data_IF_596786191938
#
_entry.id   IF_596786191938
#
_cell.length_a   1.000
_cell.length_b   1.000
_cell.length_c   1.000
_cell.angle_alpha   90.00
_cell.angle_beta   90.00
_cell.angle_gamma   90.00
#
_symmetry.space_group_name_H-M   'P 1'
#
loop_
_entity.id
_entity.type
_entity.pdbx_description
1 polymer ?
#
# COMPACT_ATOMS: atom_id res chain seq x y z
N UNK A 1 -4.99 22.19 -20.77
CA UNK A 1 -4.83 22.28 -19.17
C UNK A 1 -4.03 20.95 -18.79
N UNK A 2 -3.00 21.22 -17.77
CA UNK A 2 -1.60 20.29 -17.51
C UNK A 2 -2.57 19.42 -16.76
N UNK A 3 -2.29 18.03 -16.80
CA UNK A 3 -2.36 17.34 -15.94
C UNK A 3 -1.54 17.28 -14.53
N UNK A 4 -2.48 16.98 -13.29
CA UNK A 4 -1.98 17.55 -12.06
C UNK A 4 -0.09 16.06 -11.94
N UNK A 5 -0.37 15.06 -12.54
CA UNK A 5 0.58 14.21 -12.66
C UNK A 5 1.83 14.52 -13.07
N UNK A 6 1.97 15.54 -14.07
CA UNK A 6 2.83 16.31 -14.72
C UNK A 6 3.70 17.33 -13.60
N UNK A 7 2.65 17.84 -13.32
CA UNK A 7 2.89 19.10 -12.11
C UNK A 7 4.11 18.79 -11.12
N UNK A 8 3.13 17.71 -10.32
CA UNK A 8 3.46 17.12 -9.29
C UNK A 8 4.29 15.87 -9.38
N UNK A 9 4.57 15.49 -10.04
CA UNK A 9 5.18 13.90 -10.10
C UNK A 9 6.61 13.67 -9.06
N UNK A 10 7.37 15.18 -8.92
CA UNK A 10 8.38 14.85 -7.86
C UNK A 10 7.61 14.51 -6.16
N UNK A 11 6.37 15.14 -5.74
CA UNK A 11 5.61 15.22 -4.68
C UNK A 11 5.33 13.83 -4.53
N UNK A 12 4.28 13.50 -5.74
CA UNK A 12 4.05 11.79 -6.10
C UNK A 12 5.18 10.63 -5.67
N UNK A 13 6.27 11.04 -6.20
CA UNK A 13 7.52 10.19 -5.99
C UNK A 13 7.99 9.93 -4.53
N UNK A 14 8.03 11.36 -3.84
CA UNK A 14 8.16 11.17 -2.16
C UNK A 14 7.10 10.57 -1.38
N UNK A 15 5.63 10.28 -1.99
CA UNK A 15 4.54 9.85 -0.84
C UNK A 15 5.13 8.33 -1.61
N UNK A 16 5.12 7.50 -2.90
CA UNK A 16 5.76 6.72 -3.02
C UNK A 16 6.88 5.99 -2.17
N UNK A 17 8.01 6.60 -2.11
CA UNK A 17 9.19 6.52 -1.45
C UNK A 17 8.93 6.69 0.08
N UNK A 18 7.97 7.32 0.58
CA UNK A 18 8.09 7.08 2.01
C UNK A 18 6.64 5.92 2.28
N UNK A 19 6.03 5.44 1.68
CA UNK A 19 5.35 3.83 1.77
C UNK A 19 6.26 2.77 1.35
N UNK A 20 7.15 2.95 0.48
CA UNK A 20 8.11 1.85 0.25
C UNK A 20 9.23 1.38 1.35
N UNK A 21 9.30 2.85 1.93
CA UNK A 21 10.31 2.99 3.80
C UNK A 21 9.61 2.28 4.73
N UNK A 22 8.24 2.84 4.60
CA UNK A 22 7.43 2.10 6.07
C UNK A 22 7.15 0.65 5.59
N UNK A 23 6.89 0.20 4.39
CA UNK A 23 6.59 -1.11 4.45
C UNK A 23 8.24 -2.08 3.79
N UNK A 24 9.26 -1.00 4.27
CA UNK A 24 10.89 -1.94 4.67
C UNK A 24 10.96 -2.61 3.08
N UNK A 25 10.67 -2.37 2.05
CA UNK A 25 10.81 -3.17 0.89
C UNK A 25 12.17 -3.48 -0.16
N UNK A 26 12.91 -2.46 0.59
CA UNK A 26 14.48 -2.56 0.66
C UNK A 26 15.14 -3.99 1.35
N UNK A 27 14.62 -4.54 2.50
CA UNK A 27 15.06 -5.42 3.27
C UNK A 27 13.93 -6.76 3.23
N UNK A 28 12.98 -6.42 3.59
CA UNK A 28 11.79 -7.30 2.99
C UNK A 28 10.88 -7.15 2.24
N UNK A 29 11.01 -8.30 0.86
CA UNK A 29 10.54 -8.00 -0.21
C UNK A 29 9.14 -8.87 -0.42
N UNK A 30 8.90 -9.49 0.45
CA UNK A 30 7.49 -10.32 0.86
C UNK A 30 6.74 -10.35 2.01
N UNK A 31 5.53 -10.01 1.95
CA UNK A 31 4.65 -9.87 2.82
C UNK A 31 3.45 -10.69 3.13
N UNK A 32 2.79 -11.18 4.23
CA UNK A 32 1.64 -11.73 4.57
C UNK A 32 0.74 -10.53 4.61
N UNK A 33 -0.42 -10.85 3.89
CA UNK A 33 -2.02 -10.14 4.33
C UNK A 33 -1.98 -10.32 5.83
N UNK A 34 -1.89 -11.24 6.17
CA UNK A 34 -2.26 -11.74 7.84
C UNK A 34 -0.64 -10.71 8.61
N UNK A 35 0.00 -10.80 8.26
CA UNK A 35 1.13 -9.82 8.96
C UNK A 35 1.13 -8.39 9.35
N UNK A 36 0.39 -8.25 7.86
CA UNK A 36 0.17 -6.28 7.77
C UNK A 36 -1.36 -6.64 8.31
N UNK A 37 -2.08 -7.26 8.13
CA UNK A 37 -3.57 -6.79 9.24
C UNK A 37 -3.16 -6.81 10.86
N UNK A 38 -1.84 -7.32 11.32
CA UNK A 38 -2.03 -7.26 12.60
C UNK A 38 -0.76 -5.93 12.86
N UNK A 39 -0.28 -5.74 11.85
CA UNK A 39 0.74 -4.41 11.95
C UNK A 39 0.08 -2.92 12.16
N UNK A 40 -0.70 -3.03 13.03
CA UNK A 40 -1.06 -1.85 13.63
C UNK A 40 -0.43 -0.25 13.05
N UNK A 41 0.54 -0.20 13.50
CA UNK A 41 1.60 0.74 13.04
C UNK A 41 2.07 0.99 11.42
N UNK A 42 2.18 0.28 11.02
CA UNK A 42 2.34 0.12 9.22
C UNK A 42 1.06 0.33 8.95
N UNK A 43 -0.32 0.16 9.06
CA UNK A 43 -1.44 0.74 8.73
C UNK A 43 -1.84 2.19 9.32
N UNK A 44 -1.80 2.66 10.37
CA UNK A 44 -1.38 3.83 11.05
C UNK A 44 -1.10 4.78 10.12
N UNK A 45 0.55 4.77 10.06
CA UNK A 45 1.35 5.46 9.06
C UNK A 45 0.86 5.68 8.05
N UNK A 46 0.53 4.50 6.59
CA UNK A 46 -0.25 4.92 5.34
C UNK A 46 -1.18 5.47 5.55
N UNK A 47 -2.32 5.74 6.81
CA UNK A 47 -3.46 5.96 6.70
C UNK A 47 -3.02 7.86 6.93
N UNK A 48 -1.98 8.25 7.41
CA UNK A 48 -1.66 9.41 8.06
C UNK A 48 -1.35 9.99 6.59
N UNK A 49 -0.43 9.66 5.97
CA UNK A 49 -0.52 10.24 4.50
C UNK A 49 -1.78 10.31 3.28
N UNK A 50 -3.29 9.81 4.06
CA UNK A 50 -4.20 10.43 3.09
C UNK A 50 -4.61 11.76 3.21
N UNK A 51 -4.15 12.47 3.86
CA UNK A 51 -4.25 13.93 3.62
C UNK A 51 -3.33 14.60 2.66
N UNK A 52 -2.04 14.10 2.52
CA UNK A 52 -0.70 14.22 1.67
C UNK A 52 -1.87 13.82 0.42
N UNK A 53 -1.69 12.27 0.30
CA UNK A 53 -2.29 12.06 -0.99
C UNK A 53 -3.40 12.92 -1.41
N UNK A 54 -4.63 13.34 -0.63
CA UNK A 54 -5.35 13.85 -1.26
C UNK A 54 -4.91 15.25 -2.27
N UNK A 55 -3.69 15.50 -1.56
CA UNK A 55 -3.19 17.52 -1.84
C UNK A 55 -3.12 17.00 -3.63
N UNK A 56 -1.92 16.30 -3.35
CA UNK A 56 -1.31 15.78 -4.72
C UNK A 56 -1.82 14.68 -5.68
N UNK A 57 -2.78 13.87 -5.63
CA UNK A 57 -3.54 12.57 -6.48
C UNK A 57 -4.66 13.15 -6.77
N UNK A 58 -5.03 12.84 -8.08
CA UNK A 58 -6.67 12.35 -7.91
C UNK A 58 -7.25 11.65 -7.52
N UNK A 59 -8.22 11.53 -6.89
CA UNK A 59 -9.06 10.16 -5.67
C UNK A 59 -10.11 9.94 -6.92
N UNK A 60 -10.52 10.20 -7.77
CA UNK A 60 -11.54 9.91 -8.58
C UNK A 60 -11.31 8.52 -8.88
N UNK A 61 -9.85 7.76 -8.86
CA UNK A 61 -10.01 6.52 -8.97
C UNK A 61 -9.46 6.08 -7.63
N UNK A 62 -9.16 6.33 -6.63
CA UNK A 62 -8.75 5.96 -5.75
C UNK A 62 -9.35 6.26 -4.11
N UNK A 63 -11.07 5.28 -4.45
CA UNK A 63 -11.84 5.38 -3.28
C UNK A 63 -11.38 4.86 -1.70
N UNK A 64 -10.48 4.51 -1.23
CA UNK A 64 -9.83 4.52 -0.38
C UNK A 64 -9.03 5.64 0.01
N UNK A 65 -9.10 6.33 -0.32
CA UNK A 65 -8.38 7.84 -0.35
C UNK A 65 -9.54 8.75 -0.37
N UNK A 66 -10.89 8.73 -0.70
CA UNK A 66 -11.57 9.62 -0.49
C UNK A 66 -12.77 9.40 0.82
N UNK A 67 -12.83 7.98 0.70
CA UNK A 67 -13.73 7.09 1.70
C UNK A 67 -13.06 5.62 2.48
N UNK A 68 -11.81 6.53 3.11
CA UNK A 68 -11.34 5.49 4.36
C UNK A 68 -12.67 4.18 4.84
N UNK A 69 -12.91 5.00 5.94
CA UNK A 69 -13.96 4.01 6.72
C UNK A 69 -14.94 2.93 6.14
N UNK A 70 -15.36 3.25 4.59
CA UNK A 70 -16.49 2.40 3.83
C UNK A 70 -15.43 1.24 3.74
N UNK A 71 -14.13 0.83 3.56
CA UNK A 71 -13.62 -0.11 3.23
C UNK A 71 -12.63 -0.99 4.33
N UNK A 72 -12.72 -1.77 4.31
CA UNK A 72 -12.22 -2.78 5.44
C UNK A 72 -10.73 -2.83 5.49
N UNK A 73 -10.10 -2.51 4.46
CA UNK A 73 -8.85 -2.30 4.55
C UNK A 73 -8.26 -1.41 3.25
N UNK A 74 -8.41 -0.06 3.63
CA UNK A 74 -7.79 0.88 2.76
C UNK A 74 -6.68 1.55 2.57
N UNK A 75 -6.01 0.95 3.36
CA UNK A 75 -4.34 1.47 3.49
C UNK A 75 -3.49 0.38 2.47
N UNK A 76 -4.12 -0.88 2.43
CA UNK A 76 -3.85 -1.95 1.30
C UNK A 76 -4.20 -2.03 -0.15
N UNK A 77 -5.55 -0.88 -0.33
CA UNK A 77 -5.83 -0.41 -1.32
C UNK A 77 -4.91 1.10 -1.45
N UNK A 78 -4.60 1.85 -1.25
CA UNK A 78 -3.65 2.98 -1.09
C UNK A 78 -2.18 2.28 -1.31
N UNK A 79 -1.59 1.33 -1.01
CA UNK A 79 -0.50 0.46 -0.70
C UNK A 79 -0.48 0.10 -2.86
N UNK A 80 -1.33 -0.66 -3.06
CA UNK A 80 -1.34 -1.35 -4.44
C UNK A 80 -1.23 -0.34 -5.32
N UNK A 81 -2.09 0.94 -5.04
CA UNK A 81 -2.25 1.53 -6.52
C UNK A 81 -1.00 2.39 -6.57
N UNK A 82 -0.28 3.27 -5.39
CA UNK A 82 0.82 4.13 -5.49
C UNK A 82 2.09 2.82 -5.38
N UNK A 83 2.83 2.23 -4.80
CA UNK A 83 3.93 1.44 -5.56
C UNK A 83 4.11 0.97 -6.64
N UNK A 84 3.05 0.66 -7.85
CA UNK A 84 2.68 0.43 -9.08
C UNK A 84 3.65 0.91 -9.69
N UNK A 85 4.26 2.31 -10.13
CA UNK A 85 5.11 3.29 -10.29
C UNK A 85 6.77 2.37 -10.20
N UNK A 86 6.77 1.90 -9.07
CA UNK A 86 8.27 1.58 -8.39
C UNK A 86 8.73 -0.27 -8.58
N UNK A 87 7.17 -0.54 -8.01
CA UNK A 87 7.20 -2.15 -7.55
C UNK A 87 6.44 -3.03 -8.85
N UNK A 88 6.01 -4.19 -9.07
CA UNK A 88 4.92 -5.00 -9.26
C UNK A 88 4.73 -5.47 -7.91
N UNK A 89 3.77 -5.66 -7.79
CA UNK A 89 3.32 -6.38 -6.64
C UNK A 89 2.36 -7.97 -7.46
N UNK A 90 2.84 -8.91 -6.47
CA UNK A 90 2.15 -9.90 -7.24
C UNK A 90 1.73 -10.71 -5.88
N UNK A 91 0.34 -11.12 -5.94
CA UNK A 91 -0.36 -12.02 -4.46
C UNK A 91 -0.59 -13.37 -5.24
N UNK A 92 0.20 -14.01 -4.05
CA UNK A 92 -0.26 -15.82 -4.16
C UNK A 92 -0.62 -16.18 -3.15
N UNK A 93 -1.12 -17.41 -3.20
CA UNK A 93 -1.76 -18.03 -1.95
C UNK A 93 -0.62 -19.02 -1.42
N UNK A 94 -1.33 -18.80 0.11
CA UNK A 94 -0.12 -19.17 1.27
C UNK A 94 -1.09 -19.71 2.10
N UNK A 95 -0.92 -21.04 2.84
CA UNK A 95 -1.10 -21.14 3.66
C UNK A 95 0.12 -21.58 5.06
N UNK A 96 -0.32 -21.35 6.41
CA UNK A 96 0.47 -21.77 7.49
C UNK A 96 -0.33 -22.10 8.75
N UNK A 97 0.09 -22.58 9.40
CA UNK A 97 -0.28 -23.05 10.20
C UNK A 97 0.13 -22.30 12.08
N UNK A 98 -0.68 -21.56 12.81
CA UNK A 98 -0.58 -20.73 13.63
C UNK A 98 -1.37 -21.58 14.85
N UNK A 99 -0.41 -21.86 15.70
CA UNK A 99 -0.91 -21.81 17.53
C UNK A 99 -1.85 -22.77 16.78
N UNK A 100 -1.95 -23.96 15.77
CA UNK A 100 -2.64 -25.01 15.28
C UNK A 100 -4.13 -24.51 15.03
N UNK A 101 -3.91 -23.90 14.10
CA UNK A 101 -5.37 -22.95 13.46
C UNK A 101 -4.72 -23.19 12.26
N UNK A 102 -5.07 -23.73 10.92
CA UNK A 102 -4.60 -23.41 9.51
C UNK A 102 -5.58 -21.81 9.27
N UNK A 103 -4.75 -21.52 8.91
CA UNK A 103 -4.68 -19.72 8.35
C UNK A 103 -4.46 -20.04 6.82
N UNK A 104 -5.23 -19.56 5.99
CA UNK A 104 -5.82 -19.07 4.56
C UNK A 104 -5.29 -17.65 4.57
N UNK A 105 -4.19 -17.30 4.06
CA UNK A 105 -3.57 -15.84 3.74
C UNK A 105 -3.47 -15.48 2.43
N UNK A 106 -3.10 -14.10 1.68
CA UNK A 106 -2.48 -14.34 0.46
C UNK A 106 -1.26 -13.38 1.07
N UNK A 107 -0.25 -14.32 0.30
CA UNK A 107 1.21 -13.77 0.19
C UNK A 107 1.26 -12.91 -0.62
N UNK A 108 1.97 -11.32 -0.06
CA UNK A 108 2.02 -10.57 -1.05
C UNK A 108 3.89 -10.37 -2.04
N UNK A 109 4.36 -10.28 -2.88
CA UNK A 109 5.69 -10.00 -3.29
C UNK A 109 5.64 -8.65 -3.70
N UNK A 110 6.45 -8.19 -3.61
CA UNK A 110 7.35 -6.65 -4.34
C UNK A 110 8.52 -6.68 -5.50
N UNK A 111 8.22 -7.08 -6.33
CA UNK A 111 9.52 -6.95 -7.35
C UNK A 111 9.44 -5.56 -7.82
N UNK A 112 10.98 -5.32 -7.83
CA UNK A 112 11.17 -4.17 -8.83
C UNK A 112 10.84 -3.81 -9.87
N UNK A 113 10.60 -2.88 -10.78
CA UNK A 113 10.51 -2.34 -11.97
C UNK A 113 11.58 -2.30 -12.51
#
# INVERSE_FOLDING_TARGET
MRLKSELYKKEQEEIVDKIIAILDLENKKSYTLYELDKNEEIQKQIMELIPEIRKWYSFNNMKAVGEPEKRKRPWLSIIKNLIKTKYNMVSLDHHFTDNKKYIHTQLYEFTKL
#
